data_IF_839044353296
#
_entry.id   IF_839044353296
#
_cell.length_a   1.000
_cell.length_b   1.000
_cell.length_c   1.000
_cell.angle_alpha   90.00
_cell.angle_beta   90.00
_cell.angle_gamma   90.00
#
_symmetry.space_group_name_H-M   'P 1'
#
loop_
_entity.id
_entity.type
_entity.pdbx_description
1 polymer ?
#
# COMPACT_ATOMS: atom_id res chain seq x y z
N UNK A 1 27.22 45.53 -59.61
CA UNK A 1 26.00 45.50 -58.45
C UNK A 1 26.22 44.45 -58.09
N UNK A 2 26.50 44.56 -56.53
CA UNK A 2 26.69 42.99 -56.13
C UNK A 2 25.71 42.16 -55.69
N UNK A 3 25.40 40.48 -56.16
CA UNK A 3 24.50 39.44 -55.63
C UNK A 3 25.29 39.32 -54.87
N UNK A 4 24.39 39.50 -53.37
CA UNK A 4 24.41 39.17 -52.33
C UNK A 4 23.80 37.14 -52.18
N UNK A 5 24.82 36.30 -51.61
CA UNK A 5 24.64 34.72 -51.13
C UNK A 5 23.63 35.32 -50.14
N UNK A 6 22.36 34.22 -49.72
CA UNK A 6 21.83 33.94 -48.94
C UNK A 6 22.85 32.97 -47.79
N UNK A 7 23.22 33.43 -46.64
CA UNK A 7 23.88 32.97 -45.83
C UNK A 7 22.56 32.74 -44.89
N UNK A 8 21.32 31.56 -44.92
CA UNK A 8 20.24 31.97 -43.65
C UNK A 8 19.83 30.66 -43.71
N UNK A 9 20.44 29.85 -43.59
CA UNK A 9 19.77 28.28 -43.04
C UNK A 9 21.09 27.85 -41.83
N UNK A 10 20.65 27.68 -41.03
CA UNK A 10 20.78 26.87 -39.97
C UNK A 10 20.50 27.04 -38.37
N UNK A 11 19.35 28.01 -38.16
CA UNK A 11 19.04 28.57 -36.59
C UNK A 11 17.28 27.88 -36.71
N UNK A 12 17.05 26.30 -36.32
CA UNK A 12 15.67 26.05 -36.10
C UNK A 12 15.07 25.23 -36.08
N UNK A 13 15.91 24.11 -35.24
CA UNK A 13 15.82 23.08 -34.93
C UNK A 13 16.68 21.86 -33.41
N UNK A 14 16.26 22.83 -32.55
CA UNK A 14 16.83 22.43 -31.15
C UNK A 14 15.70 22.65 -30.13
N UNK A 15 14.03 23.08 -30.28
CA UNK A 15 13.41 22.69 -29.60
C UNK A 15 12.35 21.84 -29.68
N UNK A 16 12.21 20.25 -29.63
CA UNK A 16 11.63 19.41 -29.69
C UNK A 16 11.53 18.49 -28.69
N UNK A 17 12.80 18.47 -27.94
CA UNK A 17 12.85 17.03 -27.48
C UNK A 17 12.24 17.83 -25.95
N UNK A 18 10.82 17.32 -25.99
CA UNK A 18 9.87 17.33 -25.13
C UNK A 18 10.27 15.87 -24.47
N UNK A 19 10.78 16.04 -23.51
CA UNK A 19 11.05 14.68 -22.76
C UNK A 19 9.23 14.41 -22.35
N UNK A 20 9.00 13.50 -22.85
CA UNK A 20 7.43 12.80 -22.45
C UNK A 20 7.55 11.96 -20.72
N UNK A 21 8.01 13.04 -19.59
CA UNK A 21 7.62 12.50 -18.65
C UNK A 21 6.13 11.59 -18.31
N UNK A 22 6.49 10.03 -18.60
CA UNK A 22 5.47 9.50 -18.83
C UNK A 22 5.24 9.49 -17.50
N UNK A 23 3.20 10.22 -17.62
CA UNK A 23 2.24 9.46 -16.59
C UNK A 23 2.54 7.97 -16.18
N UNK A 24 2.54 7.21 -15.08
CA UNK A 24 2.91 5.48 -15.02
C UNK A 24 0.74 5.64 -14.95
N UNK A 25 0.56 4.28 -15.49
CA UNK A 25 -0.38 4.03 -15.54
C UNK A 25 -1.02 3.84 -14.22
N UNK A 26 -2.02 4.65 -13.68
CA UNK A 26 -3.23 4.49 -12.47
C UNK A 26 -3.36 3.01 -12.32
N UNK A 27 -3.25 2.35 -11.14
CA UNK A 27 -3.58 1.19 -10.85
C UNK A 27 -5.20 1.20 -10.63
N UNK A 28 -5.45 -0.14 -11.55
CA UNK A 28 -7.02 -0.11 -11.20
C UNK A 28 -7.75 -0.83 -9.81
N UNK A 29 -8.23 -0.56 -9.22
CA UNK A 29 -9.13 -1.34 -8.24
C UNK A 29 -10.57 -1.43 -7.51
N UNK A 30 -11.11 -2.16 -6.96
CA UNK A 30 -12.26 -2.27 -6.14
C UNK A 30 -11.83 -1.66 -4.85
N UNK A 31 -12.89 -0.87 -4.96
CA UNK A 31 -13.17 -0.21 -3.35
C UNK A 31 -13.66 -1.28 -2.20
N UNK A 32 -12.88 -1.48 -1.01
CA UNK A 32 -13.06 -2.65 0.22
C UNK A 32 -15.03 -1.84 0.45
N UNK A 33 -16.03 -2.84 0.97
CA UNK A 33 -17.22 -2.66 1.24
C UNK A 33 -17.56 -1.69 2.24
N UNK A 34 -16.72 -1.23 3.08
CA UNK A 34 -16.43 0.11 3.90
C UNK A 34 -15.18 0.87 3.54
N UNK A 35 -14.79 1.09 2.18
CA UNK A 35 -14.05 2.31 2.16
C UNK A 35 -14.53 3.83 2.47
N UNK A 36 -15.40 4.01 2.59
CA UNK A 36 -16.01 5.41 3.02
C UNK A 36 -16.39 5.91 4.72
N UNK A 37 -15.34 4.41 5.15
CA UNK A 37 -15.40 4.85 6.84
C UNK A 37 -14.68 6.22 6.66
N UNK A 38 -15.40 6.83 7.63
CA UNK A 38 -14.07 8.20 8.21
C UNK A 38 -12.66 7.84 8.84
N UNK A 39 -12.65 6.74 9.16
CA UNK A 39 -11.09 6.12 10.11
C UNK A 39 -10.08 5.80 8.88
N UNK A 40 -10.66 5.17 7.84
CA UNK A 40 -9.97 5.28 6.15
C UNK A 40 -9.24 6.41 5.63
N UNK A 41 -10.18 7.46 5.71
CA UNK A 41 -9.20 9.03 5.53
C UNK A 41 -8.09 9.79 6.38
N UNK A 42 -8.45 9.00 7.72
CA UNK A 42 -7.08 9.22 8.73
C UNK A 42 -6.00 8.31 8.51
N UNK A 43 -6.29 6.68 7.60
CA UNK A 43 -5.05 6.50 7.33
C UNK A 43 -4.57 6.52 6.46
N UNK A 44 -5.32 7.30 5.47
CA UNK A 44 -4.71 7.30 3.75
C UNK A 44 -3.72 8.63 3.41
N UNK A 45 -4.17 9.65 4.29
CA UNK A 45 -3.76 11.30 4.06
C UNK A 45 -2.42 10.53 5.37
N UNK A 46 -2.12 9.89 6.63
CA UNK A 46 -0.81 9.30 6.59
C UNK A 46 0.26 8.22 6.10
N UNK A 47 -0.31 7.87 4.67
CA UNK A 47 0.01 6.84 4.24
C UNK A 47 1.39 7.22 3.56
N UNK A 48 2.90 6.67 3.32
CA UNK A 48 4.31 7.03 2.71
C UNK A 48 4.18 7.14 1.33
N UNK A 49 5.12 7.94 1.19
CA UNK A 49 5.19 8.30 -0.57
C UNK A 49 5.80 7.06 -1.06
N UNK A 50 6.57 6.10 -0.69
CA UNK A 50 7.42 5.27 -0.73
C UNK A 50 7.59 4.21 0.50
N UNK A 51 7.24 2.90 -0.34
CA UNK A 51 7.63 1.44 0.59
C UNK A 51 8.52 0.69 0.31
N UNK A 52 9.84 0.52 1.14
CA UNK A 52 10.44 -0.56 0.66
C UNK A 52 11.37 -0.09 -0.65
N UNK A 53 11.70 1.43 -0.68
CA UNK A 53 12.03 1.93 -1.95
C UNK A 53 10.89 2.06 -2.85
N UNK A 54 9.89 1.48 -3.02
CA UNK A 54 9.09 1.46 -4.41
C UNK A 54 7.95 2.74 -4.02
N UNK A 55 8.18 3.48 -5.14
CA UNK A 55 7.76 4.95 -5.36
C UNK A 55 6.02 4.30 -5.17
N UNK A 56 5.01 5.22 -4.42
CA UNK A 56 3.75 5.43 -4.39
C UNK A 56 3.30 5.75 -6.13
N UNK A 57 1.69 5.14 -6.35
CA UNK A 57 1.11 5.21 -7.74
C UNK A 57 -0.02 5.59 -7.26
N UNK A 58 -0.53 6.27 -8.15
CA UNK A 58 -2.25 6.71 -8.17
C UNK A 58 -3.04 5.25 -8.56
N UNK A 59 -4.09 5.26 -7.73
CA UNK A 59 -5.20 4.29 -7.40
C UNK A 59 -6.66 5.03 -8.11
N UNK A 60 -7.33 4.31 -8.51
CA UNK A 60 -8.69 4.44 -9.29
C UNK A 60 -10.16 4.48 -8.57
N UNK A 61 -9.54 3.53 -7.40
CA UNK A 61 -10.79 3.15 -6.00
C UNK A 61 -10.58 3.77 -4.85
N UNK A 62 -11.54 4.23 -4.13
CA UNK A 62 -11.88 4.97 -2.65
C UNK A 62 -11.11 4.11 -1.88
N UNK A 63 -10.22 4.31 -0.89
CA UNK A 63 -9.80 4.12 0.14
C UNK A 63 -8.16 2.63 0.03
N UNK A 64 -8.16 3.13 -1.37
CA UNK A 64 -6.71 2.42 -1.87
C UNK A 64 -5.49 3.29 -2.05
N UNK A 65 -4.68 2.25 -1.76
CA UNK A 65 -3.36 2.88 -2.07
C UNK A 65 -2.35 1.68 -2.94
N UNK A 66 -1.00 2.37 -3.73
CA UNK A 66 -0.33 1.27 -4.37
C UNK A 66 1.23 1.91 -4.61
N UNK A 67 2.25 0.71 -4.54
CA UNK A 67 3.38 1.15 -4.69
C UNK A 67 4.20 -0.05 -5.87
N UNK A 68 4.89 0.72 -6.52
CA UNK A 68 5.48 0.07 -6.98
C UNK A 68 5.45 -0.02 -8.65
N UNK A 69 6.10 -0.60 -9.79
CA UNK A 69 5.59 -0.48 -11.26
C UNK A 69 6.27 -1.91 -12.06
N UNK A 70 6.09 -2.84 -11.91
CA UNK A 70 4.36 -3.07 -11.53
C UNK A 70 4.05 -3.11 -10.25
N UNK A 71 2.77 -2.48 -9.58
CA UNK A 71 2.28 -2.89 -8.10
C UNK A 71 2.52 -4.34 -7.79
N UNK A 72 3.32 -3.60 -6.05
CA UNK A 72 3.74 -4.96 -5.54
C UNK A 72 3.24 -4.41 -3.95
N UNK A 73 2.91 -3.78 -3.46
CA UNK A 73 2.43 -3.49 -2.20
C UNK A 73 0.88 -2.39 -2.80
N UNK A 74 -0.27 -3.52 -2.48
CA UNK A 74 -1.49 -3.00 -2.23
C UNK A 74 -1.94 -2.48 -0.70
N UNK A 75 -3.00 -1.59 -0.15
CA UNK A 75 -3.61 -1.07 0.46
C UNK A 75 -5.14 -0.75 0.41
N UNK A 76 -5.80 -1.80 0.70
CA UNK A 76 -7.40 -1.31 0.71
C UNK A 76 -7.66 -1.33 2.25
N UNK A 77 -8.37 -0.18 2.68
CA UNK A 77 -9.05 -0.14 3.89
C UNK A 77 -10.54 0.01 3.82
N UNK A 78 -11.19 -0.52 4.99
CA UNK A 78 -12.93 -0.93 4.66
C UNK A 78 -12.94 -2.27 4.44
N UNK A 79 -11.86 -3.06 4.89
CA UNK A 79 -12.24 -4.68 4.30
C UNK A 79 -13.55 -5.48 5.59
N UNK A 80 -13.55 -6.30 5.41
CA UNK A 80 -14.52 -6.65 6.82
C UNK A 80 -13.26 -7.27 7.76
N UNK A 81 -14.09 -6.67 9.17
CA UNK A 81 -13.16 -6.66 10.30
C UNK A 81 -13.37 -8.08 11.00
N UNK A 82 -11.87 -8.46 11.38
CA UNK A 82 -12.07 -10.32 11.39
C UNK A 82 -12.47 -10.29 13.18
N UNK A 83 -12.97 -10.70 13.45
CA UNK A 83 -14.07 -11.60 14.77
C UNK A 83 -12.93 -12.79 15.22
N UNK A 84 -12.60 -13.59 14.34
CA UNK A 84 -11.73 -14.46 14.84
C UNK A 84 -10.96 -15.08 13.56
N UNK A 85 -10.03 -15.75 13.60
CA UNK A 85 -9.25 -16.02 12.01
C UNK A 85 -8.45 -17.49 12.35
N UNK A 86 -8.06 -18.27 11.78
CA UNK A 86 -7.17 -19.54 11.24
C UNK A 86 -6.00 -19.32 11.21
N UNK A 87 -5.60 -17.69 10.18
CA UNK A 87 -5.12 -17.24 10.39
C UNK A 87 -3.44 -17.39 11.02
N UNK A 88 -2.38 -17.43 10.60
CA UNK A 88 -1.02 -16.99 11.53
C UNK A 88 -1.71 -15.15 12.20
N UNK A 89 -1.38 -15.15 13.19
CA UNK A 89 -1.42 -13.44 13.64
C UNK A 89 -0.10 -13.32 14.32
N UNK A 90 0.17 -11.95 13.48
CA UNK A 90 2.01 -12.03 14.13
C UNK A 90 2.09 -10.53 14.35
N UNK A 91 3.09 -9.94 15.30
CA UNK A 91 2.82 -8.61 15.80
C UNK A 91 4.42 -8.04 15.00
N UNK A 92 4.06 -7.28 14.43
CA UNK A 92 5.05 -5.87 14.01
C UNK A 92 4.99 -4.72 14.46
N UNK A 93 5.81 -4.04 15.48
CA UNK A 93 5.81 -2.95 16.58
C UNK A 93 4.83 -2.79 16.93
N UNK A 94 4.22 -3.92 17.42
CA UNK A 94 2.39 -3.55 18.15
C UNK A 94 1.41 -3.55 17.53
N UNK A 95 1.39 -3.46 16.27
CA UNK A 95 0.44 -3.77 15.46
C UNK A 95 0.21 -5.25 14.88
N UNK A 96 -0.90 -6.01 15.29
CA UNK A 96 -1.15 -7.26 14.96
C UNK A 96 -1.94 -7.33 13.39
N UNK A 97 -1.21 -8.38 12.84
CA UNK A 97 -1.58 -8.45 11.47
C UNK A 97 -2.24 -10.00 11.40
N UNK A 98 -3.27 -10.54 10.61
CA UNK A 98 -3.39 -11.80 10.16
C UNK A 98 -3.19 -11.94 8.93
N UNK A 99 -1.74 -12.94 9.14
CA UNK A 99 -0.90 -13.31 7.58
C UNK A 99 -1.53 -14.41 6.93
N UNK A 100 -2.25 -14.31 5.73
CA UNK A 100 -2.54 -14.76 4.64
C UNK A 100 -1.72 -14.96 3.52
N UNK A 101 -1.06 -16.26 3.46
CA UNK A 101 0.02 -17.02 2.14
C UNK A 101 -0.76 -17.81 1.70
N UNK A 102 -1.81 -18.14 1.16
CA UNK A 102 -2.19 -18.86 0.24
C UNK A 102 -1.94 -18.43 -1.15
N UNK A 103 -1.78 -17.81 -1.33
CA UNK A 103 -1.38 -17.27 -2.71
C UNK A 103 0.15 -16.74 -3.03
N UNK A 104 1.10 -17.30 -2.00
CA UNK A 104 2.85 -16.92 -2.27
C UNK A 104 2.70 -16.81 -3.73
N UNK A 105 3.51 -15.95 -4.00
CA UNK A 105 4.00 -15.05 -3.20
C UNK A 105 3.50 -13.92 -3.05
N UNK A 106 2.45 -13.20 -3.24
CA UNK A 106 1.29 -12.47 -2.73
C UNK A 106 0.83 -12.81 -1.63
N UNK A 107 1.49 -11.85 -0.30
CA UNK A 107 1.11 -12.43 0.53
C UNK A 107 -0.35 -11.34 1.37
N UNK A 108 -1.16 -11.60 2.08
CA UNK A 108 -2.33 -10.51 2.54
C UNK A 108 -2.22 -10.28 4.00
N UNK A 109 -1.81 -9.32 4.23
CA UNK A 109 -1.78 -9.01 5.88
C UNK A 109 -3.11 -8.23 5.92
N UNK A 110 -4.09 -8.86 7.14
CA UNK A 110 -5.24 -8.27 7.49
C UNK A 110 -4.94 -7.29 9.08
N UNK A 111 -5.40 -6.49 8.81
CA UNK A 111 -5.36 -6.38 10.46
C UNK A 111 -5.80 -6.07 11.75
N UNK A 112 -5.73 -6.37 12.54
CA UNK A 112 -6.29 -7.47 13.46
C UNK A 112 -6.24 -6.60 15.18
N UNK A 113 -7.47 -6.29 15.42
CA UNK A 113 -7.92 -5.90 17.26
C UNK A 113 -7.87 -4.69 16.90
N UNK A 114 -8.49 -4.21 16.04
CA UNK A 114 -8.55 -2.39 15.40
C UNK A 114 -9.49 -2.70 14.02
N UNK A 115 -10.12 -1.15 14.21
CA UNK A 115 -11.35 -0.48 13.09
C UNK A 115 -11.41 0.62 12.74
N UNK A 116 -11.35 0.70 11.48
CA UNK A 116 -11.53 -0.16 10.18
C UNK A 116 -11.04 -1.08 9.92
N UNK A 117 -10.76 -2.15 9.36
CA UNK A 117 -9.53 -3.24 9.88
C UNK A 117 -9.28 -3.32 7.86
N UNK A 118 -7.69 -3.27 7.61
CA UNK A 118 -7.32 -3.11 6.56
C UNK A 118 -6.48 -4.60 5.68
N UNK A 119 -6.49 -4.57 4.49
CA UNK A 119 -5.75 -5.10 4.16
C UNK A 119 -4.54 -4.80 3.50
N UNK A 120 -3.06 -5.07 3.75
CA UNK A 120 -1.91 -4.98 3.41
C UNK A 120 -1.70 -6.21 2.40
N UNK A 121 -1.39 -6.03 0.66
CA UNK A 121 -1.01 -7.18 0.23
C UNK A 121 0.15 -6.64 -1.38
N UNK A 122 1.25 -7.81 -0.02
CA UNK A 122 2.47 -7.61 -0.56
C UNK A 122 2.88 -9.00 -1.45
N UNK A 123 3.77 -8.35 -2.76
CA UNK A 123 4.34 -9.32 -3.32
C UNK A 123 6.03 -9.17 -2.59
N UNK A 124 5.84 -10.49 -1.85
CA UNK A 124 8.04 -10.97 -1.23
C UNK A 124 8.97 -10.93 -2.44
N UNK A 125 8.66 -11.44 -3.34
CA UNK A 125 9.53 -10.91 -4.40
C UNK A 125 10.33 -9.97 -4.55
N UNK A 126 9.78 -8.99 -4.48
CA UNK A 126 9.59 -7.48 -4.61
C UNK A 126 9.66 -6.70 -3.21
N UNK A 127 9.62 -6.85 -2.35
CA UNK A 127 9.27 -6.42 -1.27
C UNK A 127 9.43 -6.54 -0.06
N UNK A 128 9.83 -6.61 0.86
CA UNK A 128 10.64 -7.01 2.22
C UNK A 128 8.88 -6.53 3.08
N UNK A 129 7.95 -7.62 3.66
CA UNK A 129 6.63 -7.66 4.35
C UNK A 129 7.38 -6.95 5.44
N UNK A 130 7.83 -7.33 6.10
CA UNK A 130 8.26 -6.91 7.29
C UNK A 130 8.73 -5.02 7.81
N UNK A 131 9.24 -4.64 6.39
CA UNK A 131 9.55 -3.29 5.61
C UNK A 131 8.55 -2.53 5.64
N UNK A 132 7.46 -2.97 4.69
CA UNK A 132 6.35 -2.51 4.62
C UNK A 132 5.01 -2.28 5.80
N UNK A 133 5.47 -3.25 6.55
CA UNK A 133 4.34 -3.73 7.86
C UNK A 133 4.25 -2.45 8.76
N UNK A 134 5.72 -2.56 9.02
CA UNK A 134 6.73 -1.06 9.69
C UNK A 134 6.49 -0.01 9.81
N UNK A 135 6.82 0.55 8.05
CA UNK A 135 6.75 1.50 7.38
C UNK A 135 5.57 1.90 7.78
N UNK A 136 4.15 1.16 7.97
CA UNK A 136 2.54 1.34 7.75
C UNK A 136 2.35 1.73 9.24
N UNK A 137 2.69 1.22 10.28
CA UNK A 137 2.93 1.29 11.80
C UNK A 137 2.06 2.26 12.19
N UNK A 138 2.51 3.66 12.05
CA UNK A 138 1.76 5.26 11.77
C UNK A 138 0.47 5.48 11.78
N UNK A 139 0.35 5.18 10.24
CA UNK A 139 -0.92 5.36 9.83
C UNK A 139 -2.21 4.34 10.23
N UNK A 140 -1.56 2.98 10.30
CA UNK A 140 -2.72 2.20 10.90
C UNK A 140 -2.69 2.48 12.09
N UNK A 141 -2.24 3.12 13.30
CA UNK A 141 -1.96 3.17 15.03
C UNK A 141 -3.51 4.49 14.87
N UNK A 142 -3.83 4.90 13.89
CA UNK A 142 -4.67 6.22 13.98
C UNK A 142 -6.52 5.27 14.54
N UNK A 143 -6.72 3.80 13.76
CA UNK A 143 -7.64 3.01 14.02
C UNK A 143 -8.04 2.72 15.40
N UNK A 144 -8.89 2.57 15.81
CA UNK A 144 -9.63 2.37 17.19
C UNK A 144 -9.12 0.98 17.89
N UNK A 145 -9.02 0.65 18.44
CA UNK A 145 -8.59 -0.68 19.54
C UNK A 145 -10.22 -1.35 19.61
N UNK A 146 -10.44 -2.42 19.17
CA UNK A 146 -11.84 -3.09 19.26
C UNK A 146 -11.49 -4.54 20.44
N UNK A 147 -11.07 -4.35 21.13
CA UNK A 147 -10.33 -5.45 21.77
C UNK A 147 -10.04 -6.78 21.28
N UNK A 148 -9.82 -7.40 20.07
CA UNK A 148 -8.99 -8.63 19.68
C UNK A 148 -7.93 -8.40 19.76
N UNK A 149 -6.99 -9.24 19.77
CA UNK A 149 -5.78 -9.69 20.04
C UNK A 149 -5.16 -11.23 19.58
N UNK A 150 -3.92 -10.95 19.26
CA UNK A 150 -3.25 -12.25 19.42
C UNK A 150 -3.05 -12.93 20.40
N UNK A 151 -3.11 -13.94 20.11
CA UNK A 151 -3.62 -14.94 21.81
C UNK A 151 -2.29 -15.71 21.07
N UNK A 152 -1.31 -16.49 21.71
CA UNK A 152 -0.26 -17.19 21.89
C UNK A 152 -0.68 -18.70 22.57
N UNK A 153 -0.49 -20.02 22.10
CA UNK A 153 -0.73 -21.02 22.46
C UNK A 153 -0.76 -21.32 24.05
N UNK A 154 0.73 -20.30 24.12
CA UNK A 154 0.46 -20.74 25.81
C UNK A 154 -1.17 -20.31 26.57
N UNK A 155 -1.28 -19.26 26.03
CA UNK A 155 -2.52 -18.55 26.62
C UNK A 155 -3.86 -19.54 26.71
N UNK A 156 -4.30 -19.90 25.81
CA UNK A 156 -5.32 -21.39 25.83
C UNK A 156 -5.08 -22.50 26.64
N UNK A 157 -3.72 -22.73 27.08
CA UNK A 157 -3.46 -23.85 27.89
C UNK A 157 -3.60 -23.38 29.57
N UNK A 158 -3.82 -22.50 29.73
CA UNK A 158 -4.33 -21.68 31.37
C UNK A 158 -5.28 -21.81 31.82
N UNK A 159 -6.39 -23.00 31.23
CA UNK A 159 -7.96 -23.17 32.13
C UNK A 159 -7.39 -24.17 32.70
N UNK A 160 -7.15 -24.67 33.95
CA UNK A 160 -7.22 -25.98 34.74
C UNK A 160 -5.88 -25.95 35.94
N UNK A 161 -5.60 -25.24 37.04
CA UNK A 161 -4.98 -25.94 38.07
C UNK A 161 -5.72 -25.61 39.40
#
# INVERSE_FOLDING_TARGET
MRTSRPLGALIGTLLAAIALTGCQPVVSLDPAADAADPGCADVVVRLPDALDGLPRRDTDAQATAAWGSPPAVLVLCGVEVPSASSYTCIDVDGVWWLRNAEQEPTVTFRLYGREPAIDVVVDTDEASAASVLTALADAVATTQPNGHRCVDAEDSLSVGS
#
